data_IF_416862150020
#
_entry.id   IF_416862150020
#
_cell.length_a   1.000
_cell.length_b   1.000
_cell.length_c   1.000
_cell.angle_alpha   90.00
_cell.angle_beta   90.00
_cell.angle_gamma   90.00
#
_symmetry.space_group_name_H-M   'P 1'
#
loop_
_entity.id
_entity.type
_entity.pdbx_description
1 polymer ?
#
# COMPACT_ATOMS: atom_id res chain seq x y z
N UNK A 1 -9.74 18.98 2.37
CA UNK A 1 -10.60 17.81 3.18
C UNK A 1 -11.45 18.63 4.20
N UNK A 2 -12.66 17.71 4.60
CA UNK A 2 -13.78 17.85 5.39
C UNK A 2 -13.17 17.99 7.20
N UNK A 3 -12.81 19.38 7.44
CA UNK A 3 -12.14 18.76 8.66
C UNK A 3 -13.31 18.56 9.81
N UNK A 4 -14.31 18.08 10.06
CA UNK A 4 -15.51 17.05 10.61
C UNK A 4 -15.05 15.66 10.70
N UNK A 5 -14.25 14.98 9.34
CA UNK A 5 -14.30 13.83 9.61
C UNK A 5 -12.65 13.78 9.97
N UNK A 6 -12.57 12.67 10.57
CA UNK A 6 -11.00 12.09 10.84
C UNK A 6 -10.26 11.47 9.61
N UNK A 7 -9.15 11.37 9.27
CA UNK A 7 -8.39 10.86 8.01
C UNK A 7 -7.64 9.79 8.69
N UNK A 8 -7.38 8.56 7.88
CA UNK A 8 -5.98 8.40 8.22
C UNK A 8 -5.60 7.43 6.77
N UNK A 9 -4.33 8.47 7.00
CA UNK A 9 -3.04 7.96 5.88
C UNK A 9 -2.24 7.15 6.34
N UNK A 10 -1.64 6.35 5.44
CA UNK A 10 -0.95 4.78 5.35
C UNK A 10 0.14 5.37 4.09
N UNK A 11 1.51 5.90 4.41
CA UNK A 11 1.98 5.87 3.52
C UNK A 11 3.57 4.76 3.67
N UNK A 12 4.12 4.46 2.21
CA UNK A 12 5.11 3.39 2.47
C UNK A 12 6.63 4.18 1.55
N UNK A 13 7.20 3.18 1.52
CA UNK A 13 8.58 3.55 0.59
C UNK A 13 8.13 2.96 -0.38
N UNK A 14 8.54 4.56 -1.69
CA UNK A 14 7.77 4.38 -2.89
C UNK A 14 8.24 2.81 -3.38
N UNK A 15 9.58 2.56 -3.35
CA UNK A 15 10.02 1.57 -3.74
C UNK A 15 9.48 0.34 -4.23
N UNK A 16 9.01 0.28 -2.29
CA UNK A 16 8.28 -1.35 -2.31
C UNK A 16 6.86 -1.17 -2.62
N UNK A 17 6.29 0.20 -2.63
CA UNK A 17 4.70 0.38 -3.23
C UNK A 17 4.59 0.19 -4.96
N UNK A 18 5.85 0.49 -5.74
CA UNK A 18 6.62 0.39 -6.85
C UNK A 18 6.17 -1.43 -7.48
N UNK A 19 7.18 -2.29 -6.52
CA UNK A 19 6.93 -3.68 -6.82
C UNK A 19 5.99 -4.14 -5.96
N UNK A 20 5.45 -3.86 -4.89
CA UNK A 20 4.01 -4.38 -4.73
C UNK A 20 2.92 -4.19 -5.70
N UNK A 21 3.26 -2.79 -6.62
CA UNK A 21 1.93 -2.39 -7.38
C UNK A 21 2.39 -2.96 -8.69
N UNK A 22 3.50 -3.20 -8.95
CA UNK A 22 4.10 -4.23 -9.95
C UNK A 22 3.00 -5.75 -9.78
N UNK A 23 3.51 -6.42 -9.14
CA UNK A 23 2.70 -7.90 -8.64
C UNK A 23 1.31 -7.73 -8.56
N UNK A 24 0.85 -6.88 -7.84
CA UNK A 24 -0.92 -6.53 -8.17
C UNK A 24 -1.44 -6.37 -9.53
N UNK A 25 -0.66 -5.47 -10.25
CA UNK A 25 -1.11 -5.25 -11.70
C UNK A 25 -0.77 -6.38 -12.93
N UNK A 26 0.42 -6.87 -12.43
CA UNK A 26 0.48 -8.19 -12.77
C UNK A 26 -0.42 -9.52 -12.62
N UNK A 27 -0.82 -9.81 -11.45
CA UNK A 27 -1.29 -10.44 -11.13
C UNK A 27 -3.24 -10.56 -11.50
N UNK A 28 -3.74 -9.14 -11.84
CA UNK A 28 -5.12 -8.97 -12.33
C UNK A 28 -5.25 -8.80 -14.08
N UNK A 29 -5.72 -10.00 -14.70
CA UNK A 29 -6.13 -9.81 -16.02
C UNK A 29 -6.48 -8.53 -15.96
N UNK A 30 -7.85 -7.73 -15.54
CA UNK A 30 -7.97 -6.61 -16.50
C UNK A 30 -7.13 -5.63 -16.27
N UNK A 31 -5.73 -5.49 -15.69
CA UNK A 31 -4.93 -4.16 -16.91
C UNK A 31 -3.92 -4.85 -17.81
N UNK A 32 -4.56 -6.04 -18.30
CA UNK A 32 -3.67 -6.85 -19.55
C UNK A 32 -1.90 -6.73 -19.30
N UNK A 33 -1.12 -6.82 -18.48
CA UNK A 33 -0.34 -7.04 -18.02
C UNK A 33 0.46 -7.84 -17.46
N UNK A 34 -0.47 -9.57 -17.54
CA UNK A 34 0.16 -10.37 -16.79
C UNK A 34 2.01 -11.00 -17.18
N UNK A 35 1.84 -10.28 -18.15
CA UNK A 35 3.02 -10.97 -19.05
C UNK A 35 4.22 -9.44 -18.96
N UNK A 36 3.64 -8.73 -18.91
CA UNK A 36 4.48 -7.53 -18.32
C UNK A 36 5.76 -7.34 -17.62
N UNK A 37 6.69 -6.57 -17.81
CA UNK A 37 8.32 -7.13 -16.84
C UNK A 37 8.50 -5.99 -15.99
N UNK A 38 9.16 -5.87 -15.03
CA UNK A 38 9.29 -5.12 -14.00
C UNK A 38 10.12 -3.49 -14.61
N UNK A 39 10.60 -3.27 -15.52
CA UNK A 39 10.98 -2.41 -16.11
C UNK A 39 9.98 -1.62 -16.90
N UNK A 40 8.86 -2.49 -17.76
CA UNK A 40 7.77 -1.23 -18.35
C UNK A 40 7.19 -0.89 -16.90
N UNK A 41 7.22 -2.00 -16.65
CA UNK A 41 6.35 -1.42 -15.09
C UNK A 41 6.54 -0.40 -14.63
N UNK A 42 8.00 -0.23 -14.14
CA UNK A 42 8.77 1.01 -13.01
C UNK A 42 8.45 2.54 -14.28
N UNK A 43 8.58 2.25 -15.55
CA UNK A 43 8.40 3.64 -16.04
C UNK A 43 7.44 3.75 -16.44
N UNK A 44 6.50 3.39 -16.80
CA UNK A 44 4.93 4.01 -16.39
C UNK A 44 4.32 4.42 -14.90
N UNK A 45 5.14 4.05 -13.73
CA UNK A 45 5.12 4.07 -12.55
C UNK A 45 5.82 4.98 -12.04
N UNK A 46 7.20 5.71 -12.24
CA UNK A 46 8.03 6.74 -12.10
C UNK A 46 7.57 7.83 -13.09
N UNK A 47 6.89 7.69 -14.21
CA UNK A 47 6.61 8.69 -14.68
C UNK A 47 5.04 9.04 -14.63
N UNK A 48 4.17 8.64 -13.61
CA UNK A 48 2.83 8.99 -13.29
C UNK A 48 1.72 8.26 -14.28
N UNK A 49 2.07 7.52 -15.02
CA UNK A 49 1.59 6.81 -16.36
C UNK A 49 0.89 5.68 -16.31
N UNK A 50 1.00 5.47 -14.84
CA UNK A 50 0.42 3.70 -14.30
C UNK A 50 -1.08 4.84 -14.06
N UNK A 51 -2.53 3.63 -14.34
CA UNK A 51 -3.87 4.54 -14.07
C UNK A 51 -4.11 4.43 -12.68
N UNK A 52 -3.28 4.32 -11.96
CA UNK A 52 -2.84 4.95 -10.52
C UNK A 52 -1.94 6.53 -10.11
N UNK A 53 -2.28 7.85 -10.03
CA UNK A 53 -2.40 8.91 -9.40
C UNK A 53 -0.50 8.77 -9.04
N UNK A 54 -0.04 9.78 -9.65
CA UNK A 54 1.43 9.82 -9.08
C UNK A 54 1.60 10.11 -7.80
N UNK A 55 2.13 8.88 -7.51
CA UNK A 55 2.80 8.88 -5.96
C UNK A 55 3.07 9.91 -5.28
N UNK A 56 3.98 10.85 -5.83
CA UNK A 56 4.47 11.99 -5.29
C UNK A 56 3.60 12.43 -4.60
N UNK A 57 2.83 12.80 -6.33
CA UNK A 57 1.63 14.07 -5.84
C UNK A 57 0.26 13.23 -4.50
N UNK A 58 0.50 12.53 -4.42
CA UNK A 58 -0.26 11.86 -3.44
C UNK A 58 0.23 11.47 -1.98
N UNK A 59 1.96 11.64 -1.91
CA UNK A 59 2.47 11.67 -0.59
C UNK A 59 2.92 13.31 -0.53
N UNK A 60 2.92 14.20 -1.29
CA UNK A 60 2.95 15.38 -0.82
C UNK A 60 1.64 16.33 -0.58
N UNK A 61 0.45 15.73 -1.12
CA UNK A 61 -0.77 16.15 -0.70
C UNK A 61 -1.05 16.08 0.88
N UNK A 62 -0.69 14.75 1.33
CA UNK A 62 -0.78 14.08 2.40
C UNK A 62 -0.19 14.60 3.26
N UNK A 63 1.34 14.28 3.66
CA UNK A 63 2.40 14.63 3.73
C UNK A 63 2.16 16.26 4.34
N UNK A 64 1.67 17.15 3.83
CA UNK A 64 1.03 19.08 3.82
C UNK A 64 0.36 18.61 5.41
N UNK A 65 -0.57 17.37 5.34
CA UNK A 65 -1.41 17.29 6.62
C UNK A 65 -1.41 16.48 7.91
N UNK A 66 0.31 16.14 7.85
CA UNK A 66 0.63 14.87 8.96
C UNK A 66 0.49 15.51 9.90
N UNK A 67 0.41 16.64 10.15
CA UNK A 67 0.67 17.48 11.39
C UNK A 67 -1.08 18.15 12.16
N UNK A 68 -2.03 17.58 11.35
CA UNK A 68 -3.41 18.46 11.35
C UNK A 68 -3.73 17.44 12.57
N UNK A 69 -4.54 17.86 13.35
CA UNK A 69 -5.18 17.05 14.55
C UNK A 69 -6.40 16.33 13.67
N UNK A 70 -7.12 15.96 13.02
CA UNK A 70 -8.08 14.74 12.61
C UNK A 70 -6.95 14.05 11.00
N UNK A 71 -6.20 14.25 11.18
CA UNK A 71 -4.94 12.89 10.40
C UNK A 71 -4.40 12.25 11.46
N UNK A 72 -4.52 10.97 11.23
CA UNK A 72 -3.92 10.31 11.80
C UNK A 72 -2.77 9.67 10.57
N UNK A 73 -1.51 10.35 10.30
CA UNK A 73 -0.47 10.06 9.37
C UNK A 73 0.75 8.89 10.70
N UNK A 74 0.65 7.82 9.27
CA UNK A 74 1.81 6.41 9.84
C UNK A 74 2.53 6.26 8.52
N UNK A 75 3.59 5.70 8.57
CA UNK A 75 4.32 5.03 7.74
C UNK A 75 4.23 3.46 7.71
N UNK A 76 3.97 2.61 6.73
CA UNK A 76 4.05 1.19 6.92
C UNK A 76 5.23 0.30 7.81
N UNK A 77 6.35 1.07 7.31
CA UNK A 77 7.42 0.97 7.83
C UNK A 77 7.64 0.76 9.65
N UNK A 78 6.59 1.94 10.07
CA UNK A 78 6.73 2.22 11.60
C UNK A 78 5.72 1.28 12.22
N UNK A 79 4.70 1.02 11.42
CA UNK A 79 3.23 0.05 11.54
C UNK A 79 4.57 -1.12 11.53
N UNK A 80 5.00 -1.96 10.80
CA UNK A 80 6.07 -2.89 10.83
C UNK A 80 6.56 -3.27 11.83
N UNK A 81 7.11 -1.93 12.75
CA UNK A 81 8.42 -1.27 13.53
C UNK A 81 7.90 -1.79 15.26
N UNK A 82 6.43 -0.99 15.05
CA UNK A 82 5.78 -0.66 16.45
C UNK A 82 4.18 -0.96 16.16
N UNK A 83 4.17 -2.08 15.71
CA UNK A 83 3.02 -2.39 15.61
C UNK A 83 1.67 -2.30 16.59
N UNK A 84 1.78 -2.77 17.86
CA UNK A 84 0.93 -2.61 19.07
C UNK A 84 1.00 -1.64 18.94
N UNK A 85 1.94 -0.26 19.73
CA UNK A 85 1.85 0.90 19.91
C UNK A 85 0.76 1.98 18.61
N UNK A 86 1.40 1.41 17.58
CA UNK A 86 0.66 2.11 16.19
C UNK A 86 -0.63 1.84 16.09
N UNK A 87 -1.50 0.64 16.18
CA UNK A 87 -2.21 0.06 16.28
C UNK A 87 -3.28 0.86 17.73
N UNK A 88 -2.78 0.83 18.87
CA UNK A 88 -3.50 1.75 19.97
C UNK A 88 -3.49 3.39 20.02
N UNK A 89 -2.52 4.09 19.05
CA UNK A 89 -2.26 5.30 18.66
C UNK A 89 -3.71 5.32 17.56
N UNK A 90 -3.88 4.53 16.76
CA UNK A 90 -4.79 4.28 15.88
C UNK A 90 -6.42 4.49 16.24
N UNK A 91 -6.50 3.65 17.31
CA UNK A 91 -7.35 3.17 18.12
C UNK A 91 -7.70 4.46 18.79
N UNK A 92 -7.00 5.34 20.03
CA UNK A 92 -7.55 6.58 20.31
C UNK A 92 -7.80 7.70 19.37
N UNK A 93 -6.69 7.49 18.31
CA UNK A 93 -7.29 8.68 17.60
C UNK A 93 -8.78 8.76 16.69
N UNK A 94 -8.89 7.08 16.73
CA UNK A 94 -10.79 6.93 16.27
C UNK A 94 -11.51 6.98 17.41
N UNK A 95 -10.84 7.01 18.99
CA UNK A 95 -12.01 7.24 20.11
C UNK A 95 -11.16 6.44 21.29
N UNK A 96 -11.63 7.28 22.22
CA UNK A 96 -11.40 6.19 23.74
C UNK A 96 -12.34 5.25 24.00
N UNK A 97 -13.33 4.64 23.11
CA UNK A 97 -14.13 4.10 23.14
C UNK A 97 -13.84 2.53 22.64
N UNK A 98 -12.71 2.58 21.52
CA UNK A 98 -12.27 1.91 20.63
C UNK A 98 -10.41 1.27 21.56
N UNK A 99 -9.87 2.40 21.68
CA UNK A 99 -8.67 2.54 22.65
C UNK A 99 -8.54 1.69 24.17
N UNK A 100 -9.41 1.78 24.87
CA UNK A 100 -9.45 1.09 25.77
C UNK A 100 -9.55 -0.33 26.22
N UNK A 101 -10.50 -0.86 24.97
CA UNK A 101 -10.73 -2.52 25.20
C UNK A 101 -9.41 -3.21 25.01
N UNK A 102 -8.60 -2.35 23.89
CA UNK A 102 -7.64 -3.20 23.18
C UNK A 102 -6.01 -2.81 24.29
N UNK A 103 -6.32 -1.83 25.36
CA UNK A 103 -5.26 -1.59 25.83
C UNK A 103 -5.66 -2.55 27.20
N UNK A 104 -6.67 -2.18 27.66
CA UNK A 104 -7.18 -3.43 28.95
C UNK A 104 -7.05 -4.91 28.62
N UNK A 105 -7.82 -5.21 27.21
CA UNK A 105 -7.90 -6.84 27.17
C UNK A 105 -7.38 -7.32 26.19
N UNK A 106 -5.90 -8.06 26.80
CA UNK A 106 -5.39 -8.52 25.49
C UNK A 106 -5.52 -10.26 24.61
N UNK A 107 -6.30 -10.50 24.95
CA UNK A 107 -7.17 -11.24 24.06
C UNK A 107 -8.16 -10.57 22.78
N UNK A 108 -8.54 -9.64 22.82
CA UNK A 108 -9.04 -9.06 22.26
C UNK A 108 -8.37 -8.01 21.28
N UNK A 109 -7.15 -8.01 21.66
CA UNK A 109 -5.61 -7.21 20.97
C UNK A 109 -5.15 -8.54 20.25
N UNK A 110 -5.26 -9.38 20.70
CA UNK A 110 -4.38 -10.43 19.75
C UNK A 110 -5.25 -10.96 18.61
N UNK A 111 -7.31 -11.07 19.02
CA UNK A 111 -7.77 -11.50 17.93
C UNK A 111 -7.92 -9.79 16.91
N UNK A 112 -7.89 -8.82 17.26
CA UNK A 112 -7.47 -7.92 15.85
C UNK A 112 -5.92 -7.93 15.54
N UNK A 113 -4.98 -8.42 16.05
CA UNK A 113 -3.74 -8.56 14.71
C UNK A 113 -4.03 -10.27 14.49
N UNK A 114 -4.53 -11.21 14.91
CA UNK A 114 -4.88 -12.29 13.85
C UNK A 114 -5.45 -12.10 12.75
N UNK A 115 -6.79 -11.00 13.35
CA UNK A 115 -7.87 -10.96 12.11
C UNK A 115 -7.29 -10.23 10.64
N UNK A 116 -6.07 -9.40 11.49
CA UNK A 116 -5.31 -8.32 10.60
C UNK A 116 -4.30 -8.82 9.92
N UNK A 117 -4.20 -10.09 10.15
CA UNK A 117 -2.71 -10.76 9.55
C UNK A 117 -2.51 -10.95 8.20
N UNK A 118 -1.37 -11.17 7.28
CA UNK A 118 -1.00 -11.56 6.28
C UNK A 118 -2.06 -12.44 5.78
N UNK A 119 -1.41 -13.55 6.80
CA UNK A 119 -2.37 -14.83 6.36
C UNK A 119 -3.98 -14.64 5.96
N UNK A 120 -3.99 -14.32 7.47
CA UNK A 120 -5.78 -13.95 7.06
C UNK A 120 -6.21 -13.42 5.78
N UNK A 121 -5.64 -12.66 6.15
CA UNK A 121 -6.17 -11.50 4.91
C UNK A 121 -5.66 -12.14 3.31
N UNK A 122 -4.86 -12.54 3.10
CA UNK A 122 -4.73 -13.45 2.23
C UNK A 122 -5.74 -14.69 2.06
N UNK A 123 -6.23 -15.04 3.00
CA UNK A 123 -7.32 -16.24 2.58
C UNK A 123 -8.25 -15.33 2.70
N UNK A 124 -8.95 -14.37 2.87
CA UNK A 124 -10.10 -13.43 3.10
C UNK A 124 -9.96 -13.33 1.54
N UNK A 125 -9.12 -12.28 0.69
CA UNK A 125 -9.35 -11.44 -0.52
C UNK A 125 -8.86 -12.74 -1.29
N UNK A 126 -8.44 -14.02 -1.35
CA UNK A 126 -8.17 -14.90 -2.45
C UNK A 126 -9.31 -15.14 -3.38
N UNK A 127 -9.39 -14.96 -4.33
CA UNK A 127 -11.00 -15.15 -5.24
C UNK A 127 -10.84 -16.17 -5.79
N UNK A 128 -11.24 -17.72 -5.19
CA UNK A 128 -11.16 -18.96 -6.11
C UNK A 128 -12.92 -19.05 -6.30
N UNK A 129 -12.92 -20.07 -7.72
CA UNK A 129 -13.83 -20.40 -7.85
C UNK A 129 -15.44 -20.68 -6.82
N UNK A 130 -14.73 -21.41 -5.70
CA UNK A 130 -15.55 -21.57 -4.68
C UNK A 130 -16.24 -20.43 -4.15
N UNK A 131 -15.19 -19.76 -4.06
CA UNK A 131 -15.84 -18.51 -3.21
C UNK A 131 -16.48 -17.61 -3.91
N UNK A 132 -15.89 -17.82 -5.38
CA UNK A 132 -17.35 -17.04 -6.21
C UNK A 132 -18.74 -17.27 -6.48
N UNK A 133 -18.63 -18.77 -6.41
CA UNK A 133 -19.78 -20.10 -6.02
C UNK A 133 -20.76 -19.57 -4.73
N UNK A 134 -19.82 -19.30 -3.82
CA UNK A 134 -20.54 -19.17 -2.27
C UNK A 134 -20.78 -17.44 -2.72
N UNK A 135 -20.26 -16.21 -3.38
CA UNK A 135 -21.24 -14.88 -3.81
C UNK A 135 -22.44 -15.07 -4.44
N UNK A 136 -22.10 -16.31 -5.29
CA UNK A 136 -23.52 -16.63 -6.26
C UNK A 136 -24.57 -16.71 -5.43
N UNK A 137 -24.58 -18.10 -4.54
CA UNK A 137 -25.27 -18.38 -3.48
C UNK A 137 -26.21 -17.30 -2.52
N UNK A 138 -25.07 -16.58 -1.87
CA UNK A 138 -25.70 -15.66 -1.48
C UNK A 138 -26.33 -14.34 -2.00
N UNK A 139 -26.65 -14.42 -3.07
CA UNK A 139 -26.65 -13.30 -3.97
C UNK A 139 -25.89 -12.02 -4.00
N UNK A 140 -24.92 -12.21 -4.00
CA UNK A 140 -23.65 -10.56 -3.89
C UNK A 140 -23.58 -10.45 -5.57
N UNK A 141 -24.73 -10.26 -6.08
CA UNK A 141 -24.47 -10.05 -7.40
C UNK A 141 -23.70 -8.93 -8.13
N UNK A 142 -23.35 -7.60 -7.39
CA UNK A 142 -22.57 -6.68 -8.18
C UNK A 142 -21.12 -7.06 -7.66
N UNK A 143 -20.96 -7.49 -6.36
CA UNK A 143 -19.18 -8.28 -5.72
C UNK A 143 -19.36 -9.16 -6.69
N UNK A 144 -19.99 -9.97 -6.83
CA UNK A 144 -19.59 -11.07 -8.05
C UNK A 144 -19.29 -10.90 -9.38
N UNK A 145 -19.77 -9.32 -10.08
CA UNK A 145 -19.64 -8.97 -11.33
C UNK A 145 -18.15 -8.31 -11.35
N UNK A 146 -17.97 -7.85 -10.21
CA UNK A 146 -16.68 -6.86 -9.83
C UNK A 146 -15.52 -8.22 -10.07
N UNK A 147 -15.80 -8.98 -8.75
CA UNK A 147 -14.98 -10.56 -8.75
C UNK A 147 -14.39 -10.82 -10.30
N UNK A 148 -15.35 -11.11 -10.75
CA UNK A 148 -15.36 -12.26 -12.03
C UNK A 148 -14.62 -10.34 -13.44
N UNK A 149 -14.65 -9.53 -13.31
CA UNK A 149 -14.04 -8.35 -13.83
C UNK A 149 -12.68 -8.25 -13.77
N UNK A 150 -11.99 -8.52 -12.42
CA UNK A 150 -11.07 -8.08 -12.12
C UNK A 150 -9.62 -9.43 -11.75
N UNK A 151 -10.88 -10.74 -11.67
CA UNK A 151 -10.06 -11.78 -11.49
C UNK A 151 -10.11 -13.06 -12.55
N UNK A 152 -11.04 -12.52 -13.13
CA UNK A 152 -11.29 -13.37 -14.49
C UNK A 152 -10.68 -12.90 -15.74
N UNK A 153 -10.01 -14.61 -16.72
CA UNK A 153 -9.42 -14.03 -17.72
C UNK A 153 -10.63 -14.29 -18.47
N UNK A 154 -10.64 -13.76 -19.93
CA UNK A 154 -11.29 -13.56 -21.19
C UNK A 154 -12.22 -15.09 -21.27
N UNK A 155 -11.40 -16.09 -20.70
CA UNK A 155 -12.52 -17.70 -20.59
C UNK A 155 -13.31 -17.37 -19.14
N UNK A 156 -13.27 -16.47 -18.37
CA UNK A 156 -14.36 -16.41 -17.32
C UNK A 156 -13.80 -17.43 -16.30
N UNK A 157 -12.69 -17.80 -16.24
CA UNK A 157 -12.05 -18.39 -14.95
C UNK A 157 -11.79 -17.81 -14.31
N UNK A 158 -10.67 -17.57 -12.99
CA UNK A 158 -10.22 -16.74 -11.99
C UNK A 158 -8.89 -17.20 -12.89
N UNK A 159 -7.74 -16.39 -12.66
CA UNK A 159 -6.62 -16.06 -12.81
C UNK A 159 -5.83 -17.07 -11.55
N UNK A 160 -5.06 -17.97 -11.75
CA UNK A 160 -4.22 -18.75 -10.46
C UNK A 160 -3.24 -17.47 -10.14
N UNK A 161 -3.00 -16.20 -11.17
CA UNK A 161 -2.20 -15.15 -10.55
C UNK A 161 -2.78 -14.41 -9.63
N UNK A 162 -3.88 -14.43 -8.96
CA UNK A 162 -4.69 -12.83 -8.24
C UNK A 162 -4.33 -12.79 -7.34
N UNK A 163 -2.98 -12.91 -6.59
CA UNK A 163 -2.78 -12.35 -5.29
C UNK A 163 -2.67 -11.28 -4.92
N UNK A 164 -3.83 -10.96 -4.17
CA UNK A 164 -4.09 -9.01 -4.06
C UNK A 164 -3.13 -9.01 -2.47
N UNK A 165 -2.92 -9.92 -1.70
CA UNK A 165 -1.93 -9.83 -0.54
C UNK A 165 -0.45 -10.93 -1.09
N UNK A 166 0.54 -9.90 -1.21
CA UNK A 166 1.66 -10.28 -1.36
C UNK A 166 2.41 -10.62 -0.23
N UNK A 167 3.92 -10.36 -0.01
CA UNK A 167 4.76 -11.21 1.22
C UNK A 167 4.43 -10.46 2.62
N UNK A 168 4.37 -8.64 2.44
CA UNK A 168 3.91 -7.91 3.72
C UNK A 168 5.28 -7.53 4.07
N UNK A 169 6.20 -7.36 3.80
CA UNK A 169 7.64 -7.25 4.14
C UNK A 169 7.97 -5.95 3.57
N UNK A 170 8.89 -5.06 4.37
CA UNK A 170 9.48 -3.95 4.04
C UNK A 170 11.08 -3.90 3.29
N UNK A 171 11.47 -3.90 1.94
CA UNK A 171 13.27 -3.69 1.66
C UNK A 171 13.50 -4.37 0.47
N UNK A 172 11.41 -5.29 -0.25
CA UNK A 172 11.97 -6.09 -1.37
C UNK A 172 12.12 -5.33 -2.46
N UNK A 173 11.88 -4.33 -2.59
CA UNK A 173 12.38 -3.63 -3.61
C UNK A 173 13.53 -3.73 -3.89
N UNK A 174 14.72 -4.04 -2.90
CA UNK A 174 16.40 -4.55 -2.95
C UNK A 174 16.94 -5.48 -3.96
N UNK A 175 15.16 -6.32 -4.43
CA UNK A 175 15.50 -7.56 -5.10
C UNK A 175 15.35 -7.23 -6.54
N UNK A 176 14.57 -6.17 -6.97
CA UNK A 176 14.05 -5.34 -8.37
C UNK A 176 14.33 -4.53 -8.52
N UNK A 177 15.49 -3.60 -7.87
CA UNK A 177 15.83 -2.48 -8.33
C UNK A 177 17.10 -2.40 -8.28
N UNK A 178 18.08 -1.99 -9.99
CA UNK A 178 18.98 -2.55 -10.40
C UNK A 178 19.35 -0.81 -10.66
N UNK A 179 20.89 -0.50 -10.58
CA UNK A 179 21.13 0.90 -10.42
C UNK A 179 20.51 2.11 -11.85
N UNK A 180 20.29 1.61 -12.60
CA UNK A 180 19.41 2.46 -13.52
C UNK A 180 18.05 3.00 -13.31
N UNK A 181 17.60 2.14 -11.92
CA UNK A 181 15.93 2.70 -11.81
C UNK A 181 16.13 3.70 -10.65
N UNK A 182 17.22 3.11 -9.85
CA UNK A 182 17.07 4.37 -8.82
C UNK A 182 17.94 5.55 -9.13
N UNK A 183 18.51 5.55 -9.97
CA UNK A 183 18.93 6.83 -10.79
C UNK A 183 18.25 7.36 -11.29
N UNK A 184 16.84 6.62 -11.90
CA UNK A 184 15.98 7.03 -12.68
C UNK A 184 14.76 8.03 -11.56
N UNK A 185 14.41 6.89 -10.70
CA UNK A 185 14.01 7.71 -9.42
C UNK A 185 14.02 9.06 -8.58
N UNK A 186 15.81 9.09 -8.48
CA UNK A 186 16.07 10.45 -7.49
C UNK A 186 15.62 11.41 -8.31
N UNK A 187 16.04 11.23 -10.27
CA UNK A 187 15.66 12.24 -11.11
C UNK A 187 14.16 12.90 -10.35
N UNK A 188 12.56 12.19 -10.44
CA UNK A 188 11.62 11.97 -10.74
C UNK A 188 11.72 12.51 -9.30
N UNK A 189 12.11 12.16 -7.94
CA UNK A 189 12.14 12.66 -6.88
C UNK A 189 12.34 14.29 -6.91
N UNK A 190 13.89 15.02 -7.79
CA UNK A 190 14.10 15.86 -7.29
C UNK A 190 12.99 16.52 -8.35
N UNK A 191 12.50 16.27 -9.63
CA UNK A 191 11.77 16.92 -10.82
C UNK A 191 10.03 16.93 -9.96
N UNK A 192 9.92 16.23 -8.86
CA UNK A 192 8.64 16.64 -7.59
C UNK A 192 8.86 17.02 -6.34
N UNK A 193 10.17 17.67 -6.41
CA UNK A 193 10.60 18.43 -4.74
C UNK A 193 10.22 17.41 -3.42
N UNK A 194 9.81 16.01 -4.13
CA UNK A 194 9.64 15.45 -2.81
C UNK A 194 10.31 14.80 -2.44
N UNK A 195 11.58 15.20 -1.67
CA UNK A 195 12.71 14.93 -0.96
C UNK A 195 12.34 14.45 0.56
N UNK A 196 11.11 15.08 0.98
CA UNK A 196 10.59 14.55 2.06
C UNK A 196 10.09 12.90 2.03
N UNK A 197 9.69 12.41 1.06
CA UNK A 197 9.49 10.99 0.94
C UNK A 197 10.94 9.90 1.02
N UNK A 198 11.72 10.54 0.81
CA UNK A 198 13.25 10.60 1.30
C UNK A 198 13.57 10.30 2.90
N UNK A 199 13.24 11.43 2.91
CA UNK A 199 13.44 11.39 4.87
C UNK A 199 12.64 10.46 5.34
N UNK A 200 11.39 10.34 5.62
CA UNK A 200 10.34 9.48 6.13
C UNK A 200 10.55 8.12 5.75
N UNK A 201 11.14 7.88 4.57
CA UNK A 201 10.44 6.47 3.89
C UNK A 201 11.55 5.11 4.72
N UNK A 202 12.26 5.88 5.07
CA UNK A 202 13.70 4.62 5.36
C UNK A 202 14.85 4.53 4.45
N UNK A 203 14.67 5.28 3.06
CA UNK A 203 15.67 5.17 1.93
C UNK A 203 17.09 5.36 2.53
N UNK A 204 17.72 4.72 2.25
CA UNK A 204 19.20 5.18 2.47
C UNK A 204 19.52 7.07 2.52
N UNK A 205 19.93 7.58 3.48
CA UNK A 205 20.28 8.74 3.98
C UNK A 205 21.55 9.30 2.59
N UNK A 206 22.35 7.79 2.08
CA UNK A 206 23.38 8.26 1.32
C UNK A 206 22.90 8.49 -0.06
N UNK A 207 21.45 8.17 -0.66
CA UNK A 207 20.83 9.06 -1.57
C UNK A 207 19.92 10.14 -1.85
N UNK A 208 20.54 10.79 -0.51
CA UNK A 208 19.99 12.45 -0.16
C UNK A 208 21.20 13.12 -0.34
N UNK A 209 22.17 12.69 0.35
CA UNK A 209 23.40 13.67 0.40
C UNK A 209 24.43 14.12 -0.66
N UNK A 210 23.81 13.86 -1.71
CA UNK A 210 24.50 14.72 -2.79
C UNK A 210 24.13 16.15 -2.90
N UNK A 211 23.18 16.51 -2.26
CA UNK A 211 22.32 18.02 -1.58
C UNK A 211 22.64 17.86 -0.30
N UNK A 212 23.65 19.33 0.00
CA UNK A 212 23.53 20.29 0.83
C UNK A 212 21.77 20.64 1.19
N UNK A 213 21.51 20.32 1.95
CA UNK A 213 20.01 21.38 2.57
C UNK A 213 19.76 22.02 3.53
N UNK A 214 21.18 22.89 4.06
CA UNK A 214 21.09 23.77 5.01
C UNK A 214 21.48 25.07 4.20
N UNK A 215 20.76 25.20 3.39
CA UNK A 215 20.26 26.70 2.76
C UNK A 215 18.93 26.88 2.51
N UNK A 216 17.87 26.20 2.54
CA UNK A 216 16.35 26.83 3.20
C UNK A 216 16.14 26.96 4.72
#
# INVERSE_FOLDING_TARGET
>A
MNTKAKHVDLTRNPLDVCVSSYHFTRSLPVYRFNDGTFDDFFELSVTGKNNRWDFFDHFMSWYSHKDDSNVFFVTYEELKRNFRDTVLRLARFLGEEYARPLETNEELFQKVVDRSSIQSLSQILMITEDTMKSMEEKGDSDILAAAKRFVCKECGKPSTQNILINKGIVGDWKTHFWEKHRDRLRRRIEEKKAVAVVKLSAVPKSWVTSFSFDQI
#
